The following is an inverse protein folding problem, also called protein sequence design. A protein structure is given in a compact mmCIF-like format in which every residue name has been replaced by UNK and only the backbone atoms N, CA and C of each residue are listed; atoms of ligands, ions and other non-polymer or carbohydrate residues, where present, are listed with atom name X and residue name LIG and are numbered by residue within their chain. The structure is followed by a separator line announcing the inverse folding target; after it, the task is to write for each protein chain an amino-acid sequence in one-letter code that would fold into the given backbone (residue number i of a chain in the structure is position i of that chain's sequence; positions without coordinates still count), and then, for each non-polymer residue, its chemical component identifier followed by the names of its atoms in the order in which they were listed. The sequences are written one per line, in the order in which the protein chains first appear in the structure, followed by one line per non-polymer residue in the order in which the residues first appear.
data_IF_614490029982
#
_entry.id   IF_614490029982
#
_cell.length_a   1.000
_cell.length_b   1.000
_cell.length_c   1.000
_cell.angle_alpha   90.00
_cell.angle_beta   90.00
_cell.angle_gamma   90.00
#
_symmetry.space_group_name_H-M   'P 1'
#
loop_
_entity.id
_entity.type
_entity.pdbx_description
1 polymer ?
#
# COMPACT_ATOMS: atom_id res chain seq x y z
N UNK A 1 -49.76 8.01 -15.01
CA UNK A 1 -48.98 6.51 -14.96
C UNK A 1 -47.38 6.44 -15.23
N UNK A 2 -46.90 6.16 -13.92
CA UNK A 2 -45.64 5.94 -13.53
C UNK A 2 -44.72 5.01 -14.05
N UNK A 3 -44.06 4.86 -15.05
CA UNK A 3 -43.43 3.66 -15.37
C UNK A 3 -41.99 4.22 -15.73
N UNK A 4 -41.42 4.32 -14.65
CA UNK A 4 -39.95 3.51 -14.27
C UNK A 4 -38.91 3.99 -15.48
N UNK A 5 -37.93 4.79 -15.03
CA UNK A 5 -36.86 5.35 -15.98
C UNK A 5 -35.54 3.73 -16.13
N UNK A 6 -35.65 3.47 -17.08
CA UNK A 6 -34.36 2.97 -16.75
C UNK A 6 -33.03 2.87 -16.93
N UNK A 7 -32.62 3.07 -15.69
CA UNK A 7 -31.47 3.23 -15.66
C UNK A 7 -30.13 2.39 -15.96
N UNK A 8 -29.29 2.58 -16.69
CA UNK A 8 -28.20 1.77 -16.74
C UNK A 8 -27.53 2.01 -16.13
N UNK A 9 -27.13 1.26 -14.51
CA UNK A 9 -26.30 1.47 -13.65
C UNK A 9 -26.21 -0.27 -13.33
N UNK A 10 -25.30 -1.45 -13.94
CA UNK A 10 -25.28 -2.26 -13.38
C UNK A 10 -23.83 -2.79 -14.25
N UNK A 11 -22.89 -2.39 -14.67
CA UNK A 11 -21.62 -2.28 -15.42
C UNK A 11 -20.83 -1.89 -14.33
N UNK A 12 -19.74 -2.18 -13.57
CA UNK A 12 -18.57 -1.68 -12.89
C UNK A 12 -19.15 -1.95 -10.72
N UNK A 13 -20.22 -2.98 -10.46
CA UNK A 13 -19.74 -3.10 -8.76
C UNK A 13 -18.89 -4.32 -8.96
N UNK A 14 -17.62 -4.32 -9.21
CA UNK A 14 -17.25 -5.47 -8.45
C UNK A 14 -16.79 -4.84 -7.02
N UNK A 15 -17.39 -5.29 -5.95
CA UNK A 15 -16.74 -4.64 -4.92
C UNK A 15 -14.97 -4.93 -4.83
N UNK A 16 -14.13 -3.80 -4.44
CA UNK A 16 -13.09 -3.75 -4.63
C UNK A 16 -13.19 -4.89 -2.81
N UNK A 17 -13.90 -6.28 -2.76
CA UNK A 17 -13.48 -6.57 -1.36
C UNK A 17 -12.22 -6.51 0.01
N UNK A 18 -12.36 -5.61 0.68
CA UNK A 18 -11.40 -6.07 1.54
C UNK A 18 -11.39 -6.69 2.63
N UNK A 19 -10.53 -7.64 3.36
CA UNK A 19 -10.52 -7.95 4.18
C UNK A 19 -11.70 -7.49 5.26
N UNK A 20 -11.95 -7.90 6.05
CA UNK A 20 -12.99 -7.44 7.10
C UNK A 20 -12.27 -6.93 8.08
N UNK A 21 -12.28 -5.90 8.95
CA UNK A 21 -11.47 -5.65 10.16
C UNK A 21 -11.58 -6.71 11.30
N UNK A 22 -10.37 -6.88 12.41
CA UNK A 22 -10.75 -7.65 13.79
C UNK A 22 -12.25 -7.53 14.49
N UNK A 23 -12.66 -5.93 14.51
CA UNK A 23 -13.47 -5.42 14.74
C UNK A 23 -14.62 -5.68 14.33
N UNK A 24 -14.63 -6.32 13.05
CA UNK A 24 -16.10 -5.75 12.25
C UNK A 24 -17.30 -7.01 12.95
N UNK A 25 -18.47 -6.48 12.49
CA UNK A 25 -19.41 -6.79 13.15
C UNK A 25 -19.42 -8.18 12.12
N UNK A 26 -20.17 -9.39 12.76
CA UNK A 26 -20.91 -10.25 12.27
C UNK A 26 -21.95 -10.46 11.25
N UNK A 27 -22.31 -9.02 10.80
CA UNK A 27 -23.01 -8.77 9.48
C UNK A 27 -22.01 -8.12 8.67
N UNK A 28 -21.11 -7.43 9.04
CA UNK A 28 -20.19 -7.58 8.17
C UNK A 28 -19.31 -8.23 7.29
N UNK A 29 -18.85 -9.76 8.29
CA UNK A 29 -18.18 -10.71 7.67
C UNK A 29 -19.20 -11.59 6.76
N UNK A 30 -20.41 -11.62 7.53
CA UNK A 30 -21.38 -12.37 6.61
C UNK A 30 -21.21 -11.87 5.17
N UNK A 31 -21.68 -10.55 5.04
CA UNK A 31 -21.50 -9.78 3.98
C UNK A 31 -20.02 -9.98 2.93
N UNK A 32 -18.95 -9.91 3.47
CA UNK A 32 -17.93 -10.37 3.23
C UNK A 32 -17.54 -12.31 2.50
N UNK A 33 -18.58 -12.87 3.32
CA UNK A 33 -18.14 -14.30 3.33
C UNK A 33 -18.73 -14.55 1.93
N UNK A 34 -20.18 -13.51 1.72
CA UNK A 34 -21.00 -13.95 0.65
C UNK A 34 -20.07 -13.82 -1.14
N UNK A 35 -19.75 -12.25 -0.71
CA UNK A 35 -19.18 -11.55 -1.55
C UNK A 35 -17.67 -12.52 -2.16
N UNK A 36 -17.28 -12.80 -0.99
CA UNK A 36 -16.18 -14.23 -0.99
C UNK A 36 -16.59 -14.95 -2.06
N UNK A 37 -17.35 -15.73 -1.85
CA UNK A 37 -17.85 -17.27 -2.19
C UNK A 37 -18.59 -17.04 -3.59
N UNK A 38 -19.44 -16.03 -4.16
CA UNK A 38 -19.60 -15.28 -5.62
C UNK A 38 -18.06 -15.00 -6.00
N UNK A 39 -17.11 -14.59 -5.63
CA UNK A 39 -16.04 -13.80 -6.55
C UNK A 39 -15.37 -15.21 -6.85
N UNK A 40 -14.70 -16.07 -5.87
CA UNK A 40 -13.57 -17.09 -5.90
C UNK A 40 -14.34 -18.43 -6.52
N UNK A 41 -15.88 -18.81 -6.31
CA UNK A 41 -16.30 -20.24 -6.88
C UNK A 41 -17.45 -20.02 -7.61
N UNK A 42 -17.57 -18.74 -8.02
CA UNK A 42 -18.88 -18.51 -8.78
C UNK A 42 -20.09 -19.03 -8.10
N UNK A 43 -20.13 -18.93 -7.29
CA UNK A 43 -21.58 -19.43 -6.38
C UNK A 43 -22.98 -18.61 -6.49
N UNK A 44 -24.25 -19.16 -6.60
CA UNK A 44 -25.04 -18.58 -6.99
C UNK A 44 -25.53 -17.63 -5.76
N UNK A 45 -25.64 -16.07 -5.63
CA UNK A 45 -25.71 -15.20 -4.71
C UNK A 45 -26.33 -15.66 -3.80
N UNK A 46 -28.11 -16.53 -3.38
CA UNK A 46 -28.37 -16.90 -2.59
C UNK A 46 -27.95 -18.03 -1.61
N UNK A 47 -27.27 -18.78 -2.85
CA UNK A 47 -26.65 -19.76 -1.92
C UNK A 47 -25.29 -19.45 -1.21
N UNK A 48 -24.74 -18.49 -1.90
CA UNK A 48 -23.39 -17.95 -1.03
C UNK A 48 -23.93 -17.10 0.36
N UNK A 49 -25.51 -15.87 0.36
CA UNK A 49 -25.52 -15.82 1.28
C UNK A 49 -26.08 -17.17 2.43
N UNK A 50 -27.02 -18.10 1.74
CA UNK A 50 -27.45 -19.01 3.13
C UNK A 50 -25.93 -19.79 3.82
N UNK A 51 -25.14 -19.97 3.13
CA UNK A 51 -23.97 -20.33 3.17
C UNK A 51 -23.29 -19.51 4.52
N UNK A 52 -23.33 -18.16 4.60
CA UNK A 52 -22.65 -17.03 4.98
C UNK A 52 -23.93 -16.28 6.56
N UNK A 53 -24.93 -16.67 6.25
CA UNK A 53 -25.86 -16.23 7.40
C UNK A 53 -26.07 -17.46 8.39
N UNK A 54 -25.06 -18.62 8.12
CA UNK A 54 -24.48 -19.65 9.28
C UNK A 54 -23.55 -18.95 10.32
N UNK A 55 -22.90 -17.79 10.04
CA UNK A 55 -22.02 -17.19 10.64
C UNK A 55 -22.97 -16.16 11.59
N UNK A 56 -22.86 -16.47 12.92
CA UNK A 56 -23.95 -15.52 13.76
C UNK A 56 -23.30 -14.88 14.80
N UNK A 57 -21.97 -15.45 15.51
CA UNK A 57 -21.33 -14.37 16.75
C UNK A 57 -20.00 -14.03 16.14
N UNK A 58 -19.53 -14.61 15.48
CA UNK A 58 -17.64 -14.26 14.98
C UNK A 58 -17.81 -12.97 14.69
N UNK A 59 -16.77 -12.18 14.75
CA UNK A 59 -16.19 -11.00 14.18
C UNK A 59 -15.22 -11.16 13.22
N UNK A 60 -14.95 -10.02 12.77
CA UNK A 60 -13.56 -10.41 11.68
C UNK A 60 -12.01 -10.85 12.31
N UNK A 61 -12.37 -10.72 13.38
CA UNK A 61 -10.85 -11.01 14.42
C UNK A 61 -11.24 -13.32 14.45
N UNK A 62 -12.86 -13.46 14.74
CA UNK A 62 -12.52 -14.82 14.88
C UNK A 62 -12.24 -15.36 13.38
N UNK A 63 -13.10 -14.30 12.35
CA UNK A 63 -12.70 -15.27 10.80
C UNK A 63 -11.34 -15.76 10.41
N UNK A 64 -9.92 -14.63 11.27
CA UNK A 64 -8.85 -15.38 11.12
C UNK A 64 -8.32 -15.90 11.99
N UNK A 65 -8.68 -16.04 13.01
CA UNK A 65 -8.17 -16.84 14.62
C UNK A 65 -9.00 -18.10 14.61
N UNK A 66 -9.81 -18.74 14.41
CA UNK A 66 -10.71 -19.54 14.56
C UNK A 66 -10.38 -21.03 13.41
N UNK A 67 -9.81 -21.83 14.57
CA UNK A 67 -9.28 -23.26 13.91
C UNK A 67 -10.44 -23.96 12.64
N UNK A 68 -9.77 -24.78 11.84
CA UNK A 68 -10.45 -25.14 11.09
C UNK A 68 -12.28 -26.06 11.07
N UNK A 69 -11.45 -26.80 12.66
CA UNK A 69 -12.41 -27.13 13.38
C UNK A 69 -13.89 -26.83 13.80
N UNK A 70 -13.52 -25.65 14.38
CA UNK A 70 -14.45 -24.46 14.04
C UNK A 70 -16.00 -23.92 12.89
N UNK A 71 -14.61 -24.08 12.37
CA UNK A 71 -15.17 -23.54 10.50
C UNK A 71 -16.23 -24.56 10.45
N UNK A 72 -15.87 -26.15 11.02
CA UNK A 72 -16.47 -27.20 10.36
C UNK A 72 -18.12 -27.43 11.46
N UNK A 73 -18.15 -27.08 12.65
CA UNK A 73 -19.08 -26.91 13.37
C UNK A 73 -20.12 -26.01 12.92
N UNK A 74 -19.67 -24.82 12.45
CA UNK A 74 -20.18 -23.50 11.98
C UNK A 74 -21.38 -24.12 10.79
N UNK A 75 -20.30 -24.44 9.72
CA UNK A 75 -20.52 -24.45 8.18
C UNK A 75 -21.08 -25.92 8.02
N UNK A 76 -20.90 -26.77 8.24
CA UNK A 76 -20.55 -28.12 7.47
C UNK A 76 -19.13 -28.72 7.73
N UNK A 77 -19.10 -29.99 7.38
CA UNK A 77 -17.79 -30.36 6.62
C UNK A 77 -17.37 -29.98 5.27
N UNK A 78 -18.01 -29.69 4.06
CA UNK A 78 -18.34 -29.27 3.16
C UNK A 78 -18.06 -27.94 2.83
N UNK A 79 -19.07 -27.20 3.32
CA UNK A 79 -18.90 -25.49 3.17
C UNK A 79 -17.86 -25.37 3.94
N UNK A 80 -17.61 -25.59 5.16
CA UNK A 80 -16.56 -24.79 6.11
C UNK A 80 -14.47 -25.24 5.62
N UNK A 81 -14.81 -26.38 4.52
CA UNK A 81 -13.37 -26.26 3.60
C UNK A 81 -13.01 -24.94 3.02
N UNK A 82 -14.60 -24.93 2.14
CA UNK A 82 -14.36 -24.25 1.12
C UNK A 82 -14.56 -22.60 2.01
N UNK A 83 -15.56 -22.18 3.07
CA UNK A 83 -15.15 -21.16 3.34
C UNK A 83 -13.78 -20.74 4.25
N UNK A 84 -13.33 -21.56 5.02
CA UNK A 84 -11.98 -21.45 5.72
C UNK A 84 -10.69 -21.40 4.43
N UNK A 85 -10.41 -22.06 3.67
CA UNK A 85 -9.53 -21.75 2.29
C UNK A 85 -9.30 -20.53 1.61
N UNK A 86 -11.03 -20.25 1.20
CA UNK A 86 -10.98 -18.98 0.53
C UNK A 86 -10.48 -17.93 1.17
N UNK A 87 -11.02 -17.62 2.36
CA UNK A 87 -11.24 -16.69 3.42
C UNK A 87 -9.67 -16.46 3.59
N UNK A 88 -8.62 -17.48 4.05
CA UNK A 88 -7.28 -17.16 4.55
C UNK A 88 -6.46 -16.73 3.37
N UNK A 89 -7.14 -17.50 2.33
CA UNK A 89 -6.27 -17.33 1.37
C UNK A 89 -6.42 -15.80 0.79
N UNK A 90 -7.52 -14.99 0.57
CA UNK A 90 -7.89 -14.14 0.47
C UNK A 90 -7.41 -12.75 1.18
N UNK A 91 -7.41 -13.34 2.33
CA UNK A 91 -6.49 -12.48 3.77
C UNK A 91 -5.18 -11.85 4.07
N UNK A 92 -4.36 -13.42 3.80
CA UNK A 92 -3.52 -13.73 3.09
C UNK A 92 -2.69 -12.90 1.63
N UNK A 93 -3.06 -12.57 0.80
CA UNK A 93 -2.70 -12.29 -0.47
C UNK A 93 -2.98 -10.74 -0.13
N UNK A 94 -4.28 -10.04 0.54
CA UNK A 94 -4.67 -8.96 0.63
C UNK A 94 -3.25 -8.00 1.72
N UNK A 95 -2.85 -8.91 3.05
CA UNK A 95 -1.56 -8.63 3.71
C UNK A 95 -0.07 -8.60 2.43
N UNK A 96 -0.22 -9.28 2.19
CA UNK A 96 1.22 -9.41 0.73
C UNK A 96 0.87 -8.53 0.07
N UNK A 97 -0.45 -7.87 -0.06
CA UNK A 97 -0.01 -6.59 -1.29
C UNK A 97 0.11 -5.12 -0.14
N UNK A 98 -0.72 -5.00 0.70
CA UNK A 98 -0.30 -4.15 1.83
C UNK A 98 1.00 -4.06 2.39
N UNK A 99 1.71 -4.84 2.06
CA UNK A 99 3.07 -5.48 2.84
C UNK A 99 4.05 -4.90 1.61
N UNK A 100 3.70 -5.10 0.46
CA UNK A 100 4.42 -4.71 -0.76
C UNK A 100 4.59 -3.03 -0.93
N UNK A 101 3.43 -3.07 -0.90
CA UNK A 101 2.82 -1.11 -1.09
C UNK A 101 3.79 -0.25 0.17
N UNK A 102 3.52 -0.84 1.47
CA UNK A 102 4.67 0.10 2.34
C UNK A 102 6.25 -0.07 1.83
N UNK A 103 6.39 -1.68 1.63
CA UNK A 103 8.19 -1.66 1.29
C UNK A 103 8.54 -0.28 -0.30
N UNK A 104 7.62 -0.41 -0.87
CA UNK A 104 7.42 0.54 -1.95
C UNK A 104 8.08 2.22 -1.73
N UNK A 105 7.13 2.45 -0.37
CA UNK A 105 7.18 3.39 0.00
C UNK A 105 8.43 4.03 0.72
N UNK A 106 8.68 2.74 1.69
CA UNK A 106 10.06 2.59 2.09
C UNK A 106 10.97 3.14 1.87
N UNK A 107 11.29 2.26 0.44
CA UNK A 107 12.16 2.76 -0.98
C UNK A 107 12.44 3.91 -1.41
N UNK A 108 11.15 5.01 -2.00
CA UNK A 108 11.14 6.36 -2.59
C UNK A 108 11.47 7.00 -0.86
N UNK A 109 11.22 6.76 0.37
CA UNK A 109 11.45 7.70 1.38
C UNK A 109 12.80 7.55 1.97
N UNK A 110 13.97 6.27 1.76
CA UNK A 110 14.68 5.83 2.11
C UNK A 110 15.86 6.65 0.57
N UNK A 111 15.10 7.03 -0.61
CA UNK A 111 15.97 7.60 -1.28
C UNK A 111 16.22 8.99 -1.47
N UNK A 112 16.89 9.40 -0.13
CA UNK A 112 17.20 10.79 0.27
C UNK A 112 18.77 10.74 0.01
N UNK A 113 19.23 11.46 -1.03
CA UNK A 113 20.67 11.46 -1.45
C UNK A 113 21.58 11.56 0.21
N UNK A 114 22.20 10.76 0.12
CA UNK A 114 23.24 10.59 1.45
C UNK A 114 24.13 11.98 1.41
N UNK A 115 24.24 12.77 2.34
CA UNK A 115 25.35 13.42 2.90
C UNK A 115 26.11 14.23 2.23
N UNK A 116 26.97 12.91 1.67
CA UNK A 116 28.12 12.71 1.05
C UNK A 116 28.36 13.90 -0.37
N UNK A 117 26.49 14.08 -0.85
CA UNK A 117 26.50 14.41 -2.10
C UNK A 117 26.63 16.36 -1.29
N UNK A 118 26.26 16.71 -0.35
CA UNK A 118 26.58 18.36 0.23
C UNK A 118 27.82 18.42 0.76
N UNK A 119 28.74 17.34 1.20
CA UNK A 119 29.89 17.41 1.54
C UNK A 119 30.98 17.45 0.03
N UNK A 120 30.43 16.84 -1.23
CA UNK A 120 31.43 17.39 -2.27
C UNK A 120 30.62 18.59 -3.02
N UNK A 121 29.87 19.14 -2.66
CA UNK A 121 29.12 20.52 -3.43
C UNK A 121 29.82 21.18 -2.48
N UNK A 122 29.87 21.52 -1.00
CA UNK A 122 30.85 22.60 -0.27
C UNK A 122 32.34 22.72 -0.62
N UNK A 123 32.77 21.05 -0.49
CA UNK A 123 34.25 20.73 -0.74
C UNK A 123 34.46 21.74 -2.37
N UNK A 124 33.92 21.83 -3.35
CA UNK A 124 33.72 22.52 -4.62
C UNK A 124 33.74 24.15 -4.24
N UNK A 125 32.92 24.53 -3.12
CA UNK A 125 32.39 25.63 -3.36
C UNK A 125 33.66 26.42 -2.72
N UNK A 126 34.33 25.96 -1.63
CA UNK A 126 35.21 26.45 -0.66
C UNK A 126 36.40 26.37 -1.79
N UNK A 127 36.88 25.31 -2.05
CA UNK A 127 37.89 25.28 -3.38
C UNK A 127 38.05 26.29 -4.59
N UNK A 128 36.63 27.04 -4.71
CA UNK A 128 36.28 27.67 -6.31
C UNK A 128 36.52 28.72 -5.58
N UNK A 129 36.70 29.32 -3.88
CA UNK A 129 36.35 30.26 -3.35
C UNK A 129 37.94 30.44 -3.05
N UNK A 130 38.68 29.34 -3.18
CA UNK A 130 40.44 29.68 -2.64
C UNK A 130 40.95 30.07 -4.01
N UNK A 131 40.76 29.50 -5.22
CA UNK A 131 41.15 29.71 -6.43
C UNK A 131 40.97 31.10 -7.09
N UNK A 132 39.64 31.84 -6.43
CA UNK A 132 39.32 33.11 -7.15
C UNK A 132 40.16 33.98 -6.21
N UNK A 133 40.46 33.45 -5.05
CA UNK A 133 41.32 34.88 -4.30
C UNK A 133 42.70 34.60 -4.50
N UNK A 134 43.19 33.60 -5.17
CA UNK A 134 44.65 33.40 -5.49
C UNK A 134 44.64 34.26 -7.04
N UNK A 135 43.77 33.82 -7.37
CA UNK A 135 43.60 34.49 -8.67
C UNK A 135 43.70 36.57 -9.35
N UNK A 136 42.89 36.86 -7.43
CA UNK A 136 43.20 38.78 -7.32
C UNK A 136 44.35 39.39 -6.83
N UNK A 137 45.30 37.86 -6.09
CA UNK A 137 46.44 38.47 -5.56
C UNK A 137 47.70 38.13 -6.52
N UNK A 138 47.26 37.90 -7.61
CA UNK A 138 48.85 37.88 -8.89
C UNK A 138 48.25 39.27 -9.45
N UNK A 139 47.14 39.53 -9.77
CA UNK A 139 47.01 40.62 -11.02
C UNK A 139 47.63 41.97 -10.06
N UNK A 140 47.42 42.06 -8.31
CA UNK A 140 47.40 43.26 -7.67
C UNK A 140 49.14 43.60 -7.82
N UNK A 141 50.22 41.88 -7.34
CA UNK A 141 50.88 42.40 -7.70
C UNK A 141 52.12 42.60 -8.59
N UNK A 142 51.31 42.22 -10.19
CA UNK A 142 51.48 42.80 -11.51
C UNK A 142 51.38 43.95 -11.53
N UNK A 143 50.37 44.78 -11.17
CA UNK A 143 50.17 46.10 -11.39
C UNK A 143 51.23 47.06 -10.34
N UNK A 144 51.48 46.50 -9.51
CA UNK A 144 52.77 47.38 -8.50
C UNK A 144 54.35 47.40 -9.26
N UNK A 145 54.25 46.49 -9.67
CA UNK A 145 55.36 46.16 -10.21
C UNK A 145 56.37 46.91 -11.77
N UNK A 146 54.76 47.37 -12.15
CA UNK A 146 55.15 48.11 -13.63
C UNK A 146 55.40 49.81 -13.44
N UNK A 147 54.84 49.96 -12.33
CA UNK A 147 54.56 51.74 -11.67
C UNK A 147 55.77 51.90 -11.55
N UNK A 148 56.96 51.14 -10.86
CA UNK A 148 58.73 51.56 -10.88
C UNK A 148 59.49 51.60 -11.94
N UNK A 149 59.30 51.33 -13.21
CA UNK A 149 60.44 51.93 -14.55
C UNK A 149 59.52 52.65 -15.24
N UNK A 150 59.44 53.75 -15.07
CA UNK A 150 59.38 55.52 -15.45
C UNK A 150 59.95 56.88 -14.90
N UNK A 151 61.53 56.23 -14.65
CA UNK A 151 62.38 57.31 -14.56
C UNK A 151 63.24 57.93 -15.19
#
# INVERSE_FOLDING_TARGET
MSNSSTSPEKQSLIPQLNPPLPTASPSEVRAFITELLILTRNLPAQHAKDIADKWHLGTGRELTTYPPSVYADIFGSEDAWMVYKESQLFIRRARQEKNRRQDELRKCTSSHPTPFAYHFFLIHISLHSIFCSFSKSLSLHFLLLSNRIIC
#
